data_IF_865745457848
#
_entry.id   IF_865745457848
#
_cell.length_a   1.000
_cell.length_b   1.000
_cell.length_c   1.000
_cell.angle_alpha   90.00
_cell.angle_beta   90.00
_cell.angle_gamma   90.00
#
_symmetry.space_group_name_H-M   'P 1'
#
loop_
_entity.id
_entity.type
_entity.pdbx_description
1 polymer ?
#
# COMPACT_ATOMS: atom_id res chain seq x y z
N UNK A 1 -3.48 -17.67 -68.10
CA UNK A 1 -2.67 -16.71 -67.51
C UNK A 1 -1.90 -17.37 -66.64
N UNK A 2 -0.31 -17.43 -67.20
CA UNK A 2 0.99 -17.54 -66.44
C UNK A 2 1.16 -18.18 -64.73
N UNK A 3 1.54 -19.39 -64.99
CA UNK A 3 2.05 -19.81 -63.94
C UNK A 3 3.71 -19.12 -63.47
N UNK A 4 4.78 -19.45 -62.56
CA UNK A 4 4.97 -20.56 -62.00
C UNK A 4 5.79 -20.13 -60.38
N UNK A 5 5.70 -21.05 -59.50
CA UNK A 5 6.21 -21.11 -58.13
C UNK A 5 7.89 -21.65 -58.86
N UNK A 6 8.66 -21.70 -57.96
CA UNK A 6 9.20 -22.57 -57.16
C UNK A 6 10.16 -22.52 -56.19
N UNK A 7 10.04 -23.45 -55.49
CA UNK A 7 10.84 -23.94 -54.04
C UNK A 7 12.61 -24.05 -54.31
N UNK A 8 13.42 -23.12 -53.43
CA UNK A 8 14.87 -23.98 -53.53
C UNK A 8 15.26 -23.86 -52.07
N UNK A 9 15.83 -24.78 -51.22
CA UNK A 9 16.11 -25.33 -50.25
C UNK A 9 18.09 -25.28 -50.58
N UNK A 10 18.75 -24.32 -50.17
CA UNK A 10 20.13 -24.93 -49.24
C UNK A 10 20.90 -24.11 -48.29
N UNK A 11 21.38 -25.14 -47.65
CA UNK A 11 22.47 -25.47 -46.45
C UNK A 11 23.64 -24.06 -46.09
N UNK A 12 23.63 -24.51 -44.77
CA UNK A 12 25.02 -24.13 -43.70
C UNK A 12 26.20 -23.75 -44.04
N UNK A 13 26.66 -22.65 -43.51
CA UNK A 13 28.30 -22.77 -42.80
C UNK A 13 28.32 -21.43 -42.25
N UNK A 14 28.86 -21.53 -40.88
CA UNK A 14 30.18 -21.18 -40.07
C UNK A 14 30.08 -19.42 -39.51
N UNK A 15 29.63 -19.40 -38.13
CA UNK A 15 30.66 -18.34 -37.09
C UNK A 15 30.55 -17.16 -37.67
N UNK A 16 30.53 -15.86 -36.42
CA UNK A 16 31.56 -15.62 -35.03
C UNK A 16 30.48 -14.66 -34.59
N UNK A 17 31.30 -14.21 -33.17
CA UNK A 17 30.71 -14.64 -32.20
C UNK A 17 30.59 -13.13 -31.68
N UNK A 18 29.79 -13.18 -30.27
CA UNK A 18 30.14 -11.59 -29.12
C UNK A 18 28.64 -10.69 -29.86
N UNK A 19 27.91 -11.09 -28.73
CA UNK A 19 27.11 -10.40 -27.61
C UNK A 19 26.36 -10.95 -26.97
N UNK A 20 26.86 -10.74 -25.31
CA UNK A 20 26.42 -11.18 -24.19
C UNK A 20 25.98 -9.55 -23.73
N UNK A 21 25.09 -9.46 -23.23
CA UNK A 21 24.59 -8.05 -22.51
C UNK A 21 24.27 -8.85 -20.93
N UNK A 22 25.04 -8.92 -20.62
CA UNK A 22 24.31 -9.18 -18.84
C UNK A 22 23.16 -8.90 -18.39
N UNK A 23 22.50 -10.22 -17.67
CA UNK A 23 21.88 -10.31 -16.82
C UNK A 23 21.83 -8.81 -15.83
N UNK A 24 20.76 -8.69 -15.76
CA UNK A 24 20.14 -7.53 -14.09
C UNK A 24 20.75 -7.94 -13.21
N UNK A 25 22.05 -6.95 -12.79
CA UNK A 25 21.89 -6.31 -11.47
C UNK A 25 21.18 -7.99 -9.84
N UNK A 26 21.87 -9.04 -9.56
CA UNK A 26 21.95 -9.81 -8.30
C UNK A 26 22.30 -8.64 -7.62
N UNK A 27 21.62 -7.93 -6.59
CA UNK A 27 21.83 -7.00 -5.47
C UNK A 27 22.74 -7.96 -4.46
N UNK A 28 23.53 -7.23 -3.94
CA UNK A 28 24.28 -8.08 -2.85
C UNK A 28 23.41 -8.14 -1.98
N UNK A 29 23.69 -9.09 -1.06
CA UNK A 29 22.36 -9.40 0.40
C UNK A 29 22.40 -8.36 0.80
N UNK A 30 23.38 -7.03 1.10
CA UNK A 30 23.61 -6.99 1.63
C UNK A 30 23.06 -5.50 1.43
N UNK A 31 23.16 -5.14 -0.18
CA UNK A 31 21.96 -3.43 -0.34
C UNK A 31 20.13 -3.77 -0.38
N UNK A 32 19.93 -5.48 -0.28
CA UNK A 32 18.77 -5.48 -0.45
C UNK A 32 18.19 -6.08 1.09
N UNK A 33 19.24 -6.16 2.40
CA UNK A 33 19.14 -5.55 3.39
C UNK A 33 18.80 -3.81 4.17
N UNK A 34 20.01 -3.14 3.50
CA UNK A 34 20.42 -2.10 3.92
C UNK A 34 18.39 -0.98 3.01
N UNK A 35 18.31 -1.70 1.79
CA UNK A 35 16.89 -1.15 0.96
C UNK A 35 15.42 -1.69 2.14
N UNK A 36 15.30 -2.75 2.45
CA UNK A 36 14.72 -2.80 3.50
C UNK A 36 14.47 -2.42 5.07
N UNK A 37 15.64 -1.77 5.65
CA UNK A 37 15.47 -1.55 6.41
C UNK A 37 15.39 0.07 6.14
N UNK A 38 15.63 0.82 5.12
CA UNK A 38 15.18 1.88 4.74
C UNK A 38 13.84 2.18 4.64
N UNK A 39 13.10 1.48 3.92
CA UNK A 39 11.67 1.38 4.05
C UNK A 39 10.82 1.23 5.14
N UNK A 40 11.30 -0.19 5.71
CA UNK A 40 11.08 0.24 7.47
C UNK A 40 10.82 1.14 8.26
N UNK A 41 12.08 1.97 8.47
CA UNK A 41 12.15 3.96 8.83
C UNK A 41 11.16 4.70 8.42
N UNK A 42 11.01 4.69 6.70
CA UNK A 42 10.33 4.88 6.24
C UNK A 42 9.08 5.08 6.72
N UNK A 43 8.35 3.92 6.88
CA UNK A 43 6.86 3.17 6.85
C UNK A 43 7.27 4.19 8.49
N UNK A 44 7.77 3.77 9.52
CA UNK A 44 7.79 4.06 11.06
C UNK A 44 7.85 5.77 11.20
N UNK A 45 8.15 6.52 9.95
CA UNK A 45 8.88 7.71 10.21
C UNK A 45 7.02 8.35 9.32
N UNK A 46 6.28 7.71 8.77
CA UNK A 46 4.93 8.17 7.65
C UNK A 46 4.19 7.49 9.13
N UNK A 47 3.97 6.35 10.71
CA UNK A 47 3.13 6.18 11.22
C UNK A 47 3.11 7.07 12.51
N UNK A 48 4.83 7.56 12.84
CA UNK A 48 4.92 8.88 13.56
C UNK A 48 4.37 10.18 13.23
N UNK A 49 4.55 10.71 12.48
CA UNK A 49 3.94 11.49 11.60
C UNK A 49 2.57 11.70 11.71
N UNK A 50 1.75 10.92 11.53
CA UNK A 50 0.56 10.57 12.13
C UNK A 50 -0.14 10.48 13.37
N UNK A 51 0.96 10.39 14.38
CA UNK A 51 0.79 10.36 15.38
C UNK A 51 -0.18 8.99 16.08
N UNK A 52 -0.27 8.82 17.90
CA UNK A 52 -0.47 6.97 18.02
C UNK A 52 -2.88 7.88 17.76
N UNK A 53 -2.94 9.10 17.89
CA UNK A 53 -4.49 9.25 17.88
C UNK A 53 -5.13 9.06 16.62
N UNK A 54 -4.23 9.94 15.25
CA UNK A 54 -4.95 9.48 13.98
C UNK A 54 -4.52 8.09 13.96
N UNK A 55 -3.37 6.95 14.15
CA UNK A 55 -3.46 5.86 13.71
C UNK A 55 -4.57 4.95 14.61
N UNK A 56 -5.30 5.03 16.08
CA UNK A 56 -6.17 4.94 16.39
C UNK A 56 -7.58 5.15 15.58
N UNK A 57 -7.73 6.76 15.34
CA UNK A 57 -9.01 7.18 14.45
C UNK A 57 -9.26 6.35 13.38
N UNK A 58 -8.20 6.41 12.28
CA UNK A 58 -8.25 5.63 11.08
C UNK A 58 -8.72 3.68 11.62
N UNK A 59 -8.12 3.23 12.22
CA UNK A 59 -8.45 1.59 13.29
C UNK A 59 -9.89 2.21 13.49
N UNK A 60 -10.55 2.81 14.13
CA UNK A 60 -12.08 3.18 15.04
C UNK A 60 -13.02 3.35 13.29
N UNK A 61 -12.50 4.16 12.43
CA UNK A 61 -13.34 4.63 10.95
C UNK A 61 -13.36 2.88 10.47
N UNK A 62 -12.70 2.64 9.94
CA UNK A 62 -12.32 0.80 9.45
C UNK A 62 -13.25 0.02 9.98
N UNK A 63 -13.31 0.02 11.46
CA UNK A 63 -14.15 -1.00 12.12
C UNK A 63 -15.46 -0.85 11.89
N UNK A 64 -15.97 0.73 11.82
CA UNK A 64 -17.32 1.20 11.83
C UNK A 64 -17.82 0.83 9.98
N UNK A 65 -16.71 1.45 9.40
CA UNK A 65 -17.17 1.30 7.76
C UNK A 65 -17.71 -0.24 7.95
N UNK A 66 -16.39 -1.40 8.35
CA UNK A 66 -16.76 -3.06 8.19
C UNK A 66 -18.45 -3.23 8.99
N UNK A 67 -18.28 -2.95 10.00
CA UNK A 67 -20.24 -3.35 10.66
C UNK A 67 -20.94 -2.53 9.79
N UNK A 68 -20.90 -1.41 9.51
CA UNK A 68 -22.06 -0.53 8.35
C UNK A 68 -22.42 -1.61 7.71
N UNK A 69 -21.45 -2.03 6.49
CA UNK A 69 -21.44 -2.92 5.64
C UNK A 69 -22.22 -4.38 5.53
N UNK A 70 -21.56 -4.64 7.03
CA UNK A 70 -22.12 -6.22 7.28
C UNK A 70 -23.47 -6.02 8.04
N UNK A 71 -23.70 -5.04 8.98
CA UNK A 71 -24.93 -5.31 9.45
C UNK A 71 -26.08 -4.71 8.88
N UNK A 72 -25.80 -3.76 7.96
CA UNK A 72 -27.29 -2.57 7.53
C UNK A 72 -27.68 -1.93 8.56
N UNK A 73 -27.24 -1.98 9.76
CA UNK A 73 -27.67 -1.04 10.91
C UNK A 73 -27.39 0.02 11.09
N UNK A 74 -27.89 1.28 11.13
CA UNK A 74 -27.31 2.48 11.30
C UNK A 74 -26.83 2.55 13.16
N UNK A 75 -25.29 2.14 13.19
CA UNK A 75 -24.51 3.01 14.31
C UNK A 75 -25.07 3.86 14.79
N UNK A 76 -25.55 4.09 15.92
CA UNK A 76 -26.36 5.72 16.26
C UNK A 76 -25.12 5.89 17.13
N UNK A 77 -24.11 5.61 18.11
CA UNK A 77 -22.90 5.62 19.24
C UNK A 77 -21.43 4.58 18.88
N UNK A 78 -20.94 5.17 18.27
CA UNK A 78 -19.50 4.86 18.39
C UNK A 78 -18.63 5.60 19.19
N UNK A 79 -17.02 5.16 19.89
CA UNK A 79 -15.91 6.11 19.90
C UNK A 79 -15.19 6.05 18.99
N UNK A 80 -15.11 8.06 18.52
CA UNK A 80 -13.95 7.95 17.96
C UNK A 80 -12.71 8.44 18.61
N UNK A 81 -11.58 8.86 18.90
CA UNK A 81 -10.84 9.36 19.64
C UNK A 81 -10.83 10.91 19.32
N UNK A 82 -10.76 12.12 19.73
CA UNK A 82 -10.88 13.28 19.79
C UNK A 82 -8.86 13.70 19.24
N UNK A 83 -8.94 13.77 18.09
CA UNK A 83 -7.88 13.77 17.83
C UNK A 83 -7.19 15.89 17.63
N UNK A 84 -5.57 15.95 17.79
CA UNK A 84 -5.51 17.16 17.73
C UNK A 84 -5.09 17.44 16.02
N UNK A 85 -4.56 18.29 15.23
CA UNK A 85 -3.85 18.65 14.12
C UNK A 85 -2.31 17.76 13.48
N UNK A 86 -2.06 17.42 15.20
CA UNK A 86 -0.23 16.64 15.46
C UNK A 86 -0.23 14.94 15.30
N UNK A 87 -1.82 14.65 15.51
CA UNK A 87 -2.32 13.35 15.74
C UNK A 87 -2.36 12.96 17.00
N UNK A 88 -1.96 13.93 18.09
CA UNK A 88 -2.19 13.54 19.94
C UNK A 88 -3.51 13.58 20.17
N UNK A 89 -4.15 13.12 21.24
CA UNK A 89 -4.86 13.37 21.79
C UNK A 89 -5.57 14.71 22.42
N UNK A 90 -6.22 15.40 22.30
CA UNK A 90 -7.01 16.32 22.97
C UNK A 90 -6.87 16.07 24.34
N UNK A 91 -7.15 16.85 25.09
CA UNK A 91 -7.43 16.73 26.77
C UNK A 91 -9.07 16.42 26.84
N UNK A 92 -9.43 16.86 26.25
CA UNK A 92 -10.95 16.56 26.44
C UNK A 92 -11.22 15.85 25.48
N UNK A 93 -11.86 14.61 25.48
CA UNK A 93 -12.51 13.11 24.70
C UNK A 93 -13.89 13.28 25.04
N UNK A 94 -14.74 13.64 24.04
CA UNK A 94 -15.90 13.35 23.88
C UNK A 94 -16.42 12.07 22.97
N UNK A 95 -17.58 11.38 23.80
CA UNK A 95 -18.43 9.94 22.69
C UNK A 95 -18.72 10.81 21.81
N UNK A 96 -18.74 10.31 20.05
CA UNK A 96 -19.59 10.70 19.12
C UNK A 96 -20.89 10.09 18.84
N UNK A 97 -21.64 11.11 18.57
CA UNK A 97 -23.43 10.53 18.81
C UNK A 97 -23.81 11.17 17.24
N UNK A 98 -24.95 10.02 16.48
CA UNK A 98 -25.25 10.29 15.47
C UNK A 98 -26.58 10.85 15.66
N UNK A 99 -27.21 10.38 16.80
CA UNK A 99 -28.24 10.59 17.07
C UNK A 99 -29.05 12.15 17.95
N UNK A 100 -28.24 13.15 17.63
CA UNK A 100 -27.97 14.19 18.07
C UNK A 100 -28.22 14.47 18.99
N UNK A 101 -27.91 13.84 20.34
CA UNK A 101 -27.53 13.58 21.57
C UNK A 101 -25.85 14.25 21.77
N UNK A 102 -26.30 14.85 23.23
CA UNK A 102 -24.65 15.64 24.03
C UNK A 102 -23.97 14.41 24.00
N UNK A 103 -23.15 13.53 23.44
CA UNK A 103 -22.38 12.74 23.39
C UNK A 103 -21.48 13.34 24.77
N UNK A 104 -21.10 12.27 26.34
CA UNK A 104 -20.36 12.09 27.39
C UNK A 104 -18.97 12.59 26.72
N UNK A 105 -18.19 13.83 28.07
CA UNK A 105 -17.32 14.27 28.19
C UNK A 105 -17.11 14.55 29.62
#
# INVERSE_FOLDING_TARGET
>A
LAEPEPELDNSATSSDPGSSPYLPGLGKPYDVQESMKAKLIAIRRKLVEQGPCHLELQTALDRISKAHEKLGEKLTRFYLPNCDKHGLYKQKQCESTLDGQKGRC
#
